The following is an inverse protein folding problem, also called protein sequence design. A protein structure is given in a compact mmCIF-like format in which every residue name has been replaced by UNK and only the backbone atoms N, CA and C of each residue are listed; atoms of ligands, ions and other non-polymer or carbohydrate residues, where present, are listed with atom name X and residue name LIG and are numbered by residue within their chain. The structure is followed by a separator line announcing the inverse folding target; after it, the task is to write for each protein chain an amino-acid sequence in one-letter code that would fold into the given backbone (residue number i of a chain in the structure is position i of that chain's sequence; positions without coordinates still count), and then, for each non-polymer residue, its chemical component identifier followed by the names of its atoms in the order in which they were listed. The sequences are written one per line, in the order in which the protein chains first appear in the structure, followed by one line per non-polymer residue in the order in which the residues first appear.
data_IF_475191838340
#
_entry.id   IF_475191838340
#
_cell.length_a   1.000
_cell.length_b   1.000
_cell.length_c   1.000
_cell.angle_alpha   90.00
_cell.angle_beta   90.00
_cell.angle_gamma   90.00
#
_symmetry.space_group_name_H-M   'P 1'
#
loop_
_entity.id
_entity.type
_entity.pdbx_description
1 polymer ?
#
# COMPACT_ATOMS: atom_id res chain seq x y z
N UNK A 1 3.69 -9.82 30.64
CA UNK A 1 2.71 -11.11 29.67
C UNK A 1 1.96 -9.99 28.46
N UNK A 2 2.03 -10.27 27.39
CA UNK A 2 1.05 -9.81 26.32
C UNK A 2 -0.43 -9.34 26.57
N UNK A 3 -0.56 -8.05 26.82
CA UNK A 3 -2.11 -7.14 26.59
C UNK A 3 -2.53 -8.15 25.50
N UNK A 4 -3.90 -8.10 26.00
CA UNK A 4 -5.31 -8.89 25.23
C UNK A 4 -4.91 -7.88 23.82
N UNK A 5 -4.79 -6.85 24.16
CA UNK A 5 -5.03 -5.82 23.08
C UNK A 5 -3.86 -5.72 22.01
N UNK A 6 -2.56 -5.76 22.49
CA UNK A 6 -1.16 -5.97 21.94
C UNK A 6 -1.42 -7.53 20.81
N UNK A 7 -2.40 -8.78 21.28
CA UNK A 7 -2.12 -9.82 20.81
C UNK A 7 -3.38 -9.55 19.67
N UNK A 8 -4.25 -8.48 19.70
CA UNK A 8 -5.72 -8.38 18.94
C UNK A 8 -4.45 -7.25 17.65
N UNK A 9 -3.77 -6.32 17.97
CA UNK A 9 -3.14 -5.44 16.98
C UNK A 9 -1.78 -6.67 16.99
N UNK A 10 -1.06 -7.27 16.72
CA UNK A 10 -0.55 -8.50 16.45
C UNK A 10 -1.02 -8.94 15.28
N UNK A 11 -2.72 -9.70 15.91
CA UNK A 11 -3.31 -10.75 14.72
C UNK A 11 -3.77 -10.00 13.35
N UNK A 12 -3.96 -8.61 13.58
CA UNK A 12 -4.99 -7.89 12.65
C UNK A 12 -3.41 -7.51 11.78
N UNK A 13 -2.18 -7.37 12.31
CA UNK A 13 -1.29 -6.91 11.28
C UNK A 13 -0.87 -7.66 10.77
N UNK A 14 -0.93 -9.36 11.34
CA UNK A 14 0.18 -10.44 10.83
C UNK A 14 -1.16 -11.13 9.54
N UNK A 15 -2.27 -11.33 9.59
CA UNK A 15 -3.49 -11.68 9.16
C UNK A 15 -4.06 -10.50 7.71
N UNK A 16 -4.01 -9.18 8.11
CA UNK A 16 -4.73 -7.93 6.82
C UNK A 16 -3.18 -7.45 6.45
N UNK A 17 -2.27 -7.02 7.38
CA UNK A 17 -1.79 -6.25 6.74
C UNK A 17 -0.22 -6.87 6.04
N UNK A 18 -0.10 -7.95 6.82
CA UNK A 18 0.95 -9.10 6.15
C UNK A 18 1.01 -10.36 5.01
N UNK A 19 -0.05 -11.19 5.43
CA UNK A 19 -0.79 -11.88 5.08
C UNK A 19 -1.76 -11.78 3.84
N UNK A 20 -2.95 -11.34 4.25
CA UNK A 20 -3.65 -9.95 2.78
C UNK A 20 -2.82 -9.35 1.92
N UNK A 21 -2.00 -8.52 2.17
CA UNK A 21 -1.43 -7.78 1.38
C UNK A 21 -0.30 -8.62 0.18
N UNK A 22 0.29 -10.06 1.02
CA UNK A 22 1.05 -10.81 0.31
C UNK A 22 0.21 -11.13 -0.93
N UNK A 23 -1.11 -11.92 -0.47
CA UNK A 23 -1.99 -12.99 -1.26
C UNK A 23 -2.34 -12.29 -2.17
N UNK A 24 -2.40 -11.00 -2.29
CA UNK A 24 -2.89 -9.88 -3.17
C UNK A 24 -1.64 -9.52 -4.52
N UNK A 25 -0.97 -9.56 -3.82
CA UNK A 25 0.67 -9.24 -4.61
C UNK A 25 0.58 -10.83 -5.49
N UNK A 26 0.89 -11.94 -4.52
CA UNK A 26 0.67 -12.92 -5.24
C UNK A 26 0.01 -13.44 -6.29
N UNK A 27 -1.61 -13.01 -5.87
CA UNK A 27 -2.37 -12.94 -6.75
C UNK A 27 -1.74 -11.86 -8.70
N UNK A 28 -1.80 -10.63 -7.95
CA UNK A 28 -1.17 -10.05 -9.06
C UNK A 28 -0.13 -10.42 -10.16
N UNK A 29 1.30 -11.38 -9.44
CA UNK A 29 2.24 -12.20 -9.82
C UNK A 29 1.39 -12.82 -10.95
N UNK A 30 0.33 -13.68 -10.57
CA UNK A 30 -0.15 -14.90 -11.27
C UNK A 30 -0.69 -13.80 -13.01
N UNK A 31 -0.85 -12.63 -12.96
CA UNK A 31 -1.08 -12.15 -13.85
C UNK A 31 -0.88 -10.75 -14.65
N UNK A 32 0.53 -10.54 -14.18
CA UNK A 32 1.12 -9.49 -14.49
C UNK A 32 2.81 -10.04 -14.44
N UNK A 33 3.40 -9.52 -15.13
CA UNK A 33 4.94 -9.76 -15.04
C UNK A 33 5.60 -9.29 -13.53
N UNK A 34 6.29 -9.79 -13.12
CA UNK A 34 6.84 -9.02 -12.07
C UNK A 34 7.31 -7.78 -11.68
N UNK A 35 7.97 -7.38 -12.81
CA UNK A 35 8.56 -5.91 -13.12
C UNK A 35 6.87 -4.85 -12.62
N UNK A 36 6.10 -4.89 -13.36
CA UNK A 36 4.62 -4.41 -13.00
C UNK A 36 4.26 -5.03 -12.28
N UNK A 37 4.00 -5.66 -11.72
CA UNK A 37 3.30 -6.21 -10.09
C UNK A 37 3.94 -4.82 -8.76
N UNK A 38 5.63 -5.18 -9.09
CA UNK A 38 6.52 -4.26 -8.04
C UNK A 38 6.03 -3.10 -8.20
N UNK A 39 6.13 -2.30 -9.52
CA UNK A 39 5.77 -1.01 -9.81
C UNK A 39 4.14 -0.96 -9.15
N UNK A 40 3.29 -1.59 -9.22
CA UNK A 40 2.12 -1.18 -8.87
C UNK A 40 1.79 -1.58 -7.22
N UNK A 41 2.67 -2.16 -6.89
CA UNK A 41 2.94 -2.33 -5.13
C UNK A 41 3.29 -0.99 -4.61
N UNK A 42 4.04 0.24 -5.36
CA UNK A 42 4.75 1.47 -5.12
C UNK A 42 3.68 2.47 -5.05
N UNK A 43 2.26 2.17 -5.13
CA UNK A 43 1.17 2.68 -4.99
C UNK A 43 0.82 2.29 -3.40
N UNK A 44 1.19 1.82 -2.59
CA UNK A 44 1.28 1.82 -1.16
C UNK A 44 1.36 3.05 -0.05
N UNK A 45 2.27 4.26 -0.57
CA UNK A 45 2.61 5.20 -0.14
C UNK A 45 1.31 6.19 -0.79
N UNK A 46 0.61 6.49 -2.04
CA UNK A 46 -0.45 7.00 -2.12
C UNK A 46 -1.46 6.18 -1.17
N UNK A 47 -1.74 5.00 -1.50
CA UNK A 47 -2.81 4.26 -0.40
C UNK A 47 -2.61 5.08 0.90
N UNK A 48 -1.72 4.71 1.51
CA UNK A 48 -1.56 5.21 2.93
C UNK A 48 -1.98 6.42 3.04
N UNK A 49 -1.42 7.49 2.20
CA UNK A 49 -1.66 8.90 2.68
C UNK A 49 -3.11 9.45 2.33
N UNK A 50 -3.81 8.55 1.42
CA UNK A 50 -5.60 8.41 1.27
C UNK A 50 -5.70 8.43 2.57
N UNK A 51 -5.51 7.19 3.58
CA UNK A 51 -6.31 6.49 4.84
C UNK A 51 -5.44 7.09 5.68
N UNK A 52 -4.18 8.28 5.36
CA UNK A 52 -4.08 9.04 6.39
C UNK A 52 -4.70 10.20 6.65
N UNK A 53 -5.40 10.73 5.17
CA UNK A 53 -6.56 12.00 5.12
C UNK A 53 -8.18 10.98 5.68
N UNK A 54 -8.16 10.30 5.13
CA UNK A 54 -9.85 9.82 5.16
C UNK A 54 -9.64 9.32 7.17
N UNK A 55 -8.74 8.57 7.54
CA UNK A 55 -9.55 7.90 9.27
C UNK A 55 -8.68 9.05 10.04
N UNK A 56 -7.69 9.69 9.40
CA UNK A 56 -6.98 10.75 11.08
C UNK A 56 -7.31 12.37 10.51
N UNK A 57 -8.03 12.32 9.02
CA UNK A 57 -7.92 14.17 8.61
C UNK A 57 -6.83 14.81 8.73
N UNK A 58 -5.43 13.75 8.59
CA UNK A 58 -4.57 14.66 8.11
C UNK A 58 -4.01 15.52 7.18
N UNK A 59 -3.79 16.96 7.19
CA UNK A 59 -3.58 17.42 6.03
C UNK A 59 -2.10 17.28 5.07
N UNK A 60 -1.90 16.66 4.15
CA UNK A 60 -1.02 16.20 3.58
C UNK A 60 0.24 17.23 3.02
N UNK A 61 0.94 17.30 3.32
CA UNK A 61 2.25 18.13 2.74
C UNK A 61 2.05 18.44 0.94
N UNK A 62 2.72 19.46 0.68
CA UNK A 62 2.92 19.57 -0.42
C UNK A 62 3.98 18.61 -0.96
N UNK A 63 4.93 17.88 -0.56
CA UNK A 63 5.89 17.45 -0.85
C UNK A 63 4.84 15.75 -0.76
N UNK A 64 4.06 15.78 -0.02
CA UNK A 64 3.22 14.74 0.25
C UNK A 64 2.64 14.40 -1.39
N UNK A 65 1.90 15.42 -1.56
CA UNK A 65 1.31 15.13 -2.88
C UNK A 65 1.91 14.83 -4.44
N UNK A 66 3.27 15.72 -4.19
CA UNK A 66 4.17 15.43 -5.58
C UNK A 66 4.41 14.19 -5.40
N UNK A 67 4.92 13.41 -4.25
CA UNK A 67 5.76 12.58 -4.15
C UNK A 67 4.80 11.29 -5.06
N UNK A 68 2.79 11.81 -4.49
CA UNK A 68 2.02 10.56 -4.87
C UNK A 68 1.76 10.69 -6.29
N UNK A 69 2.04 12.01 -6.85
CA UNK A 69 2.01 12.49 -8.20
C UNK A 69 3.09 11.50 -9.09
N UNK A 70 4.42 11.18 -8.72
CA UNK A 70 5.43 10.69 -9.25
C UNK A 70 4.75 9.38 -8.75
N UNK A 71 4.46 8.70 -8.01
CA UNK A 71 4.05 7.45 -8.23
C UNK A 71 2.87 6.85 -9.23
N UNK A 72 1.72 7.42 -9.18
CA UNK A 72 0.77 7.53 -9.84
C UNK A 72 1.33 7.44 -11.40
N UNK A 73 2.43 8.35 -11.99
CA UNK A 73 3.02 8.38 -13.23
C UNK A 73 3.75 7.03 -13.54
N UNK A 74 4.07 6.63 -12.64
CA UNK A 74 5.31 5.68 -12.76
C UNK A 74 4.34 4.42 -12.65
N UNK A 75 3.44 4.18 -12.34
CA UNK A 75 2.28 2.96 -12.75
C UNK A 75 1.77 2.97 -13.78
N UNK A 76 1.50 4.41 -14.21
CA UNK A 76 0.59 4.68 -15.60
C UNK A 76 1.65 4.44 -16.96
N UNK A 77 2.71 4.60 -16.68
CA UNK A 77 4.01 4.53 -17.36
C UNK A 77 4.14 3.14 -17.91
N UNK A 78 4.52 2.23 -16.73
CA UNK A 78 4.96 0.74 -16.73
C UNK A 78 4.13 -0.30 -17.14
N UNK A 79 2.25 -0.05 -16.56
CA UNK A 79 1.32 -0.68 -16.81
C UNK A 79 0.91 -0.51 -18.45
N UNK A 80 1.24 0.66 -19.03
CA UNK A 80 0.60 0.82 -20.33
C UNK A 80 1.66 0.20 -21.58
N UNK A 81 3.05 -0.32 -21.18
CA UNK A 81 4.30 -0.62 -21.73
C UNK A 81 3.82 -2.58 -20.99
#
# INVERSE_FOLDING_TARGET
PLSPRAMEALLFLGVFSTYGAYLAYYAGLKRLPATRASVVATLEPVVANLFAFLLFREVLSPWAYLGAGLVLLAVLLTVRR
#
